data_IF_777465964758
#
_entry.id   IF_777465964758
#
_cell.length_a   1.000
_cell.length_b   1.000
_cell.length_c   1.000
_cell.angle_alpha   90.00
_cell.angle_beta   90.00
_cell.angle_gamma   90.00
#
_symmetry.space_group_name_H-M   'P 1'
#
loop_
_entity.id
_entity.type
_entity.pdbx_description
1 polymer ?
#
# COMPACT_ATOMS: atom_id res chain seq x y z
N UNK A 1 67.17 31.92 30.50
CA UNK A 1 66.74 31.11 29.43
C UNK A 1 65.03 30.57 29.64
N UNK A 2 64.06 31.44 29.23
CA UNK A 2 62.53 31.38 29.53
C UNK A 2 61.89 30.00 29.11
N UNK A 3 61.56 29.13 30.06
CA UNK A 3 60.77 28.07 29.41
C UNK A 3 59.05 28.81 29.29
N UNK A 4 58.58 28.25 27.93
CA UNK A 4 56.98 28.73 27.72
C UNK A 4 56.64 27.38 27.98
N UNK A 5 55.31 27.22 29.03
CA UNK A 5 54.77 26.23 28.49
C UNK A 5 53.77 26.44 27.59
N UNK A 6 53.40 25.90 26.90
CA UNK A 6 52.06 26.14 25.14
C UNK A 6 51.37 24.72 26.21
N UNK A 7 50.43 25.28 27.03
CA UNK A 7 49.28 24.45 27.34
C UNK A 7 48.32 24.63 26.13
N UNK A 8 48.23 23.74 25.45
CA UNK A 8 47.15 23.63 24.46
C UNK A 8 45.72 22.99 25.23
N UNK A 9 45.20 23.62 25.25
CA UNK A 9 43.72 23.25 26.01
C UNK A 9 42.92 22.98 24.64
N UNK A 10 43.08 21.73 24.20
CA UNK A 10 42.28 20.72 23.80
C UNK A 10 40.92 20.84 23.56
N UNK A 11 40.63 21.82 22.86
CA UNK A 11 38.73 21.57 22.86
C UNK A 11 38.18 20.63 22.69
N UNK A 12 37.55 20.16 23.93
CA UNK A 12 37.08 18.74 23.94
C UNK A 12 35.55 18.98 23.20
N UNK A 13 36.21 18.77 21.98
CA UNK A 13 34.15 18.25 21.26
C UNK A 13 33.42 17.76 21.82
N UNK A 14 32.21 18.62 22.28
CA UNK A 14 31.47 17.89 23.50
C UNK A 14 30.96 16.76 22.62
N UNK A 15 31.03 15.33 22.65
CA UNK A 15 30.17 14.31 21.70
C UNK A 15 28.99 13.65 22.94
N UNK A 16 27.95 14.79 22.65
CA UNK A 16 26.85 14.55 23.43
C UNK A 16 25.96 14.37 22.35
N UNK A 17 26.12 12.93 21.92
CA UNK A 17 24.49 13.02 20.76
C UNK A 17 23.56 13.15 21.20
N UNK A 18 23.06 14.39 20.87
CA UNK A 18 21.54 14.71 21.50
C UNK A 18 21.02 13.37 21.02
N UNK A 19 19.45 13.30 22.11
CA UNK A 19 18.22 12.13 21.58
C UNK A 19 17.54 13.49 20.64
N UNK A 20 17.28 12.67 19.27
CA UNK A 20 16.87 12.74 18.25
C UNK A 20 15.98 11.76 17.85
N UNK A 21 13.91 12.24 18.48
CA UNK A 21 13.14 10.63 18.03
C UNK A 21 12.19 11.47 17.41
N UNK A 22 11.45 10.67 16.62
CA UNK A 22 10.57 11.15 15.51
C UNK A 22 9.00 10.46 16.37
N UNK A 23 8.56 11.07 16.60
CA UNK A 23 7.00 10.40 16.40
C UNK A 23 6.44 10.78 15.61
N UNK A 24 5.86 9.19 14.54
CA UNK A 24 5.27 9.05 13.31
C UNK A 24 3.41 8.35 13.61
N UNK A 25 2.95 8.63 13.23
CA UNK A 25 1.58 7.60 13.30
C UNK A 25 1.09 7.31 11.89
N UNK A 26 1.07 6.04 11.95
CA UNK A 26 0.69 5.45 10.54
C UNK A 26 -0.66 4.52 10.91
N UNK A 27 -1.43 5.14 9.94
CA UNK A 27 -2.59 4.21 9.40
C UNK A 27 -3.80 4.40 10.96
N UNK A 28 -3.41 5.39 11.66
CA UNK A 28 -3.76 5.22 12.99
C UNK A 28 -2.60 4.99 14.44
N UNK A 29 -1.95 4.17 14.26
CA UNK A 29 -1.15 3.95 14.92
C UNK A 29 0.50 4.49 15.23
N UNK A 30 0.42 4.51 16.17
CA UNK A 30 1.54 5.75 16.82
C UNK A 30 2.93 5.09 17.29
N UNK A 31 4.19 5.15 16.36
CA UNK A 31 5.70 4.97 16.58
C UNK A 31 6.22 6.07 16.79
N UNK A 32 7.97 5.38 16.90
CA UNK A 32 8.95 6.12 17.50
C UNK A 32 9.88 5.51 16.24
N UNK A 33 10.60 6.89 16.02
CA UNK A 33 11.79 6.21 15.00
C UNK A 33 13.05 6.98 15.83
N UNK A 34 14.34 6.61 15.60
CA UNK A 34 15.56 7.18 16.27
C UNK A 34 15.78 7.75 14.66
N UNK A 35 16.97 8.79 15.08
CA UNK A 35 17.99 9.41 13.53
C UNK A 35 18.20 8.52 12.65
N UNK A 36 17.98 9.00 11.27
CA UNK A 36 18.45 7.95 10.29
C UNK A 36 17.65 6.53 9.88
N UNK A 37 16.43 6.33 10.91
CA UNK A 37 15.99 4.54 10.55
C UNK A 37 15.06 5.36 9.48
N UNK A 38 14.58 3.62 8.86
CA UNK A 38 13.52 3.33 7.71
C UNK A 38 12.75 3.40 8.23
N UNK A 39 11.11 3.95 7.82
CA UNK A 39 10.23 3.94 7.79
C UNK A 39 9.42 3.15 7.04
N UNK A 40 8.83 1.94 7.25
CA UNK A 40 8.64 1.14 6.19
C UNK A 40 7.19 1.33 5.96
N UNK A 41 6.48 1.79 4.72
CA UNK A 41 5.44 1.92 4.01
C UNK A 41 4.95 1.55 3.19
N UNK A 42 3.28 1.28 2.92
CA UNK A 42 3.15 0.64 1.71
C UNK A 42 2.25 1.33 0.73
N UNK A 43 2.55 2.07 -0.32
CA UNK A 43 1.62 3.58 -0.99
C UNK A 43 0.23 2.69 -1.23
N UNK A 44 -0.51 4.21 -0.85
CA UNK A 44 -1.94 3.99 -0.17
C UNK A 44 -1.65 4.26 1.29
N UNK A 45 -0.75 3.70 2.27
CA UNK A 45 -0.56 4.22 3.65
C UNK A 45 -0.87 6.03 3.75
N UNK A 46 -1.55 6.29 4.98
CA UNK A 46 -1.55 7.57 5.39
C UNK A 46 -0.50 7.60 6.63
N UNK A 47 0.09 8.72 6.85
CA UNK A 47 0.77 8.94 7.81
C UNK A 47 1.13 10.17 8.30
N UNK A 48 1.45 10.60 9.65
CA UNK A 48 1.50 11.98 10.30
C UNK A 48 2.66 12.13 11.09
N UNK A 49 3.61 13.35 10.54
CA UNK A 49 4.55 13.92 11.61
C UNK A 49 3.85 14.15 12.90
N UNK A 50 3.83 13.92 13.86
CA UNK A 50 3.10 14.55 14.84
C UNK A 50 4.11 14.98 15.53
N UNK A 51 5.27 14.49 15.90
CA UNK A 51 6.32 15.54 16.95
C UNK A 51 7.83 14.82 16.73
N UNK A 52 8.49 16.12 17.09
CA UNK A 52 10.51 15.45 17.06
C UNK A 52 10.36 15.60 18.55
N UNK A 53 11.11 14.60 19.40
CA UNK A 53 11.46 14.50 20.51
C UNK A 53 13.13 14.97 20.60
N UNK A 54 13.45 15.86 21.13
CA UNK A 54 14.61 15.96 20.99
C UNK A 54 15.37 17.05 22.35
N UNK A 55 16.33 16.87 22.60
CA UNK A 55 17.16 17.64 23.20
C UNK A 55 18.28 18.80 23.14
N UNK A 56 18.58 19.03 21.17
CA UNK A 56 18.90 19.23 20.51
C UNK A 56 18.39 20.51 19.93
N UNK A 57 18.39 21.97 20.98
CA UNK A 57 17.54 23.08 20.78
C UNK A 57 15.99 23.33 21.48
N UNK A 58 15.03 23.89 20.89
CA UNK A 58 13.77 24.03 21.27
C UNK A 58 12.61 23.52 20.08
N UNK A 59 12.23 22.21 20.75
CA UNK A 59 11.49 21.21 19.69
C UNK A 59 10.52 22.17 18.97
N UNK A 60 9.67 23.48 19.56
CA UNK A 60 8.85 24.33 18.73
C UNK A 60 9.64 25.00 18.11
N UNK A 61 10.81 25.14 17.85
CA UNK A 61 11.61 25.78 16.85
C UNK A 61 12.54 25.48 15.95
N UNK A 62 12.25 23.66 15.81
CA UNK A 62 12.63 22.80 14.83
C UNK A 62 11.53 22.80 13.72
N UNK A 63 12.34 23.39 12.47
CA UNK A 63 11.71 22.96 11.33
C UNK A 63 11.61 21.82 10.93
N UNK A 64 10.60 20.93 10.37
CA UNK A 64 10.16 19.64 10.11
C UNK A 64 9.51 19.21 8.81
N UNK A 65 10.68 19.13 7.70
CA UNK A 65 10.14 19.18 6.41
C UNK A 65 10.26 17.81 5.65
N UNK A 66 9.15 17.20 4.97
CA UNK A 66 9.03 15.87 4.43
C UNK A 66 9.25 16.82 2.35
N UNK A 67 10.85 15.94 2.28
CA UNK A 67 10.89 16.21 0.64
C UNK A 67 9.76 15.53 -0.19
N UNK A 68 9.84 16.42 -1.02
CA UNK A 68 8.84 15.93 -2.16
C UNK A 68 7.25 15.96 -1.39
N UNK A 69 6.79 16.93 -0.19
CA UNK A 69 5.55 16.83 -0.18
C UNK A 69 5.54 18.36 0.61
N UNK A 70 4.06 18.94 0.08
CA UNK A 70 3.44 20.24 0.46
C UNK A 70 2.79 20.21 1.34
N UNK A 71 2.47 20.57 2.57
CA UNK A 71 1.18 20.43 3.54
C UNK A 71 0.27 21.84 3.31
N UNK A 72 1.06 22.83 3.16
CA UNK A 72 0.33 23.88 2.70
C UNK A 72 0.49 24.80 1.16
N UNK A 73 -0.08 24.46 0.09
CA UNK A 73 0.46 25.12 -1.26
C UNK A 73 0.13 26.34 -1.09
N UNK A 74 -0.54 27.98 -0.49
CA UNK A 74 -0.85 28.72 -0.35
C UNK A 74 0.62 29.31 0.68
N UNK A 75 0.50 28.48 1.71
CA UNK A 75 1.86 29.24 2.64
C UNK A 75 2.56 27.92 2.73
N UNK A 76 3.52 27.76 2.19
CA UNK A 76 5.00 27.03 2.20
C UNK A 76 5.72 27.06 3.36
N UNK A 77 5.78 27.02 4.11
CA UNK A 77 6.15 27.32 5.42
C UNK A 77 7.89 26.31 5.92
N UNK A 78 7.34 25.14 5.10
CA UNK A 78 8.35 23.85 5.09
C UNK A 78 8.08 23.20 6.30
N UNK A 79 7.36 23.06 7.26
CA UNK A 79 6.88 22.93 8.49
C UNK A 79 5.61 21.77 8.48
N UNK A 80 5.67 20.59 8.12
CA UNK A 80 5.05 19.74 7.74
C UNK A 80 4.16 18.67 8.91
N UNK A 81 4.48 19.35 10.00
CA UNK A 81 3.97 18.68 11.28
C UNK A 81 2.37 18.61 11.36
N UNK A 82 1.98 17.60 11.81
CA UNK A 82 0.51 17.74 12.17
C UNK A 82 -0.08 17.53 10.76
N UNK A 83 -0.07 17.53 9.39
CA UNK A 83 -0.82 16.75 8.61
C UNK A 83 -0.84 15.40 7.98
N UNK A 84 -1.97 15.18 7.57
CA UNK A 84 -2.22 13.84 7.29
C UNK A 84 -1.88 13.57 5.63
N UNK A 85 -0.57 12.65 5.71
CA UNK A 85 0.30 12.23 3.67
C UNK A 85 -0.23 11.19 3.54
N UNK A 86 -0.71 11.19 2.23
CA UNK A 86 -1.13 9.82 1.91
C UNK A 86 -0.20 9.77 0.66
N UNK A 87 0.53 8.46 1.00
CA UNK A 87 1.51 8.06 -0.16
C UNK A 87 1.26 7.60 -1.30
N UNK A 88 -0.22 7.44 -1.69
CA UNK A 88 -0.79 7.34 -2.91
C UNK A 88 -0.52 8.22 -3.73
N UNK A 89 -0.65 9.08 -3.60
CA UNK A 89 -0.86 10.84 -4.30
C UNK A 89 -0.37 11.41 -3.79
N UNK A 90 -0.07 12.35 -2.49
CA UNK A 90 0.39 13.46 -1.96
C UNK A 90 1.63 13.53 -2.32
N UNK A 91 2.72 12.15 -2.60
CA UNK A 91 4.30 12.57 -2.43
C UNK A 91 4.38 12.72 -4.00
N UNK A 92 4.93 13.34 -4.62
CA UNK A 92 6.33 14.12 -5.25
C UNK A 92 7.01 13.39 -6.05
N UNK A 93 7.14 12.21 -7.15
CA UNK A 93 8.31 11.44 -7.60
C UNK A 93 9.52 11.95 -7.55
N UNK A 94 9.93 13.18 -8.17
CA UNK A 94 11.05 13.75 -8.94
C UNK A 94 11.74 14.03 -7.34
N UNK A 95 11.22 14.00 -6.41
CA UNK A 95 11.73 14.75 -5.03
C UNK A 95 11.97 13.03 -4.29
N UNK A 96 11.90 11.90 -4.59
CA UNK A 96 12.07 10.81 -4.20
C UNK A 96 13.99 10.58 -4.33
N UNK A 97 14.25 10.24 -3.51
CA UNK A 97 15.91 9.70 -3.36
C UNK A 97 16.05 8.93 -4.66
N UNK A 98 16.77 8.82 -5.85
CA UNK A 98 16.75 8.19 -6.96
C UNK A 98 16.07 8.45 -7.67
N UNK A 99 14.67 9.66 -7.21
CA UNK A 99 13.92 10.04 -8.69
C UNK A 99 13.21 8.62 -8.72
N UNK A 100 12.92 7.62 -8.34
CA UNK A 100 11.84 6.49 -8.57
C UNK A 100 10.45 6.19 -7.53
N UNK A 101 10.44 7.42 -6.95
CA UNK A 101 9.21 7.19 -5.90
C UNK A 101 9.35 6.00 -4.92
N UNK A 102 10.48 5.36 -4.31
CA UNK A 102 10.71 4.62 -3.51
C UNK A 102 11.69 5.05 -2.21
N UNK A 103 11.92 6.27 -2.10
CA UNK A 103 12.41 6.69 -0.68
C UNK A 103 12.57 7.94 -0.91
N UNK A 104 11.81 7.92 0.40
CA UNK A 104 11.87 9.94 0.62
C UNK A 104 12.78 10.04 1.95
N UNK A 105 12.66 11.18 2.35
CA UNK A 105 13.51 11.65 3.53
C UNK A 105 12.69 12.85 3.96
N UNK A 106 12.08 12.86 5.70
CA UNK A 106 12.26 14.46 6.02
C UNK A 106 13.38 14.62 6.98
N UNK A 107 13.88 15.86 6.57
CA UNK A 107 15.20 16.22 7.54
C UNK A 107 14.27 17.14 8.72
N UNK A 108 14.82 17.71 9.62
CA UNK A 108 14.66 17.96 10.86
C UNK A 108 15.85 19.78 10.70
N UNK A 109 15.44 20.45 10.88
CA UNK A 109 16.49 22.13 11.16
C UNK A 109 16.23 22.64 12.08
N UNK A 110 17.28 23.00 13.05
CA UNK A 110 17.55 23.99 13.57
C UNK A 110 18.66 25.23 13.34
N UNK A 111 17.88 26.60 12.80
CA UNK A 111 18.58 27.65 12.67
C UNK A 111 18.99 27.32 10.99
N UNK A 112 18.50 26.47 10.31
CA UNK A 112 18.90 26.42 9.08
C UNK A 112 19.58 25.16 9.41
N UNK A 113 20.55 24.76 9.87
CA UNK A 113 21.31 23.57 10.16
C UNK A 113 20.37 22.26 10.12
N UNK A 114 20.48 21.20 9.17
CA UNK A 114 20.20 19.91 9.27
C UNK A 114 20.58 19.38 10.60
N UNK A 115 19.93 18.94 12.00
CA UNK A 115 19.93 18.40 12.97
C UNK A 115 19.73 16.76 12.80
N UNK A 116 19.03 16.31 11.97
CA UNK A 116 18.16 15.13 11.83
C UNK A 116 17.98 14.48 10.34
N UNK A 117 17.45 13.00 9.85
CA UNK A 117 16.55 12.90 9.24
C UNK A 117 15.93 11.39 9.36
N UNK A 118 15.03 11.16 8.10
CA UNK A 118 14.05 10.47 8.97
C UNK A 118 14.33 9.62 7.21
N UNK A 119 13.64 8.07 7.52
CA UNK A 119 13.70 7.88 5.98
C UNK A 119 12.36 6.73 5.83
N UNK A 120 11.51 7.24 4.66
CA UNK A 120 10.58 6.82 4.39
C UNK A 120 10.95 5.66 3.07
N UNK A 121 10.54 4.04 3.48
CA UNK A 121 10.73 3.34 2.66
C UNK A 121 8.97 2.88 1.59
N UNK A 122 8.99 3.06 0.58
CA UNK A 122 7.69 2.88 0.05
C UNK A 122 7.77 1.29 -0.68
N UNK A 123 6.92 0.62 -0.36
CA UNK A 123 6.20 -0.37 -1.06
C UNK A 123 5.51 -0.48 -2.24
N UNK A 124 5.31 -1.08 -3.38
CA UNK A 124 3.97 -1.07 -4.01
C UNK A 124 3.14 -2.13 -3.27
N UNK A 125 1.82 -1.37 -3.42
CA UNK A 125 0.83 -2.80 -2.83
C UNK A 125 1.08 -4.17 -3.76
N UNK A 126 1.01 -5.11 -3.12
CA UNK A 126 0.56 -6.26 -3.82
C UNK A 126 -0.01 -7.61 -3.22
N UNK A 127 -0.81 -7.91 -4.30
CA UNK A 127 -1.65 -9.25 -4.43
C UNK A 127 -0.86 -10.62 -4.05
N UNK A 128 -0.94 -11.16 -3.14
CA UNK A 128 0.19 -12.48 -2.60
C UNK A 128 -1.18 -13.74 -3.39
N UNK A 129 -2.44 -13.47 -3.20
CA UNK A 129 -3.30 -14.35 -3.25
C UNK A 129 -4.76 -14.35 -3.08
N UNK A 130 -5.52 -14.83 -3.59
CA UNK A 130 -7.26 -14.72 -3.23
C UNK A 130 -7.54 -15.91 -2.85
N UNK A 131 -8.56 -16.59 -2.25
CA UNK A 131 -9.25 -17.44 -1.85
C UNK A 131 -10.17 -17.54 -2.31
N UNK A 132 -11.26 -18.67 -3.35
CA UNK A 132 -12.34 -18.63 -4.02
C UNK A 132 -13.05 -19.79 -3.80
N UNK A 133 -14.28 -19.67 -3.99
CA UNK A 133 -15.21 -21.16 -3.87
C UNK A 133 -16.61 -21.38 -3.73
N UNK A 134 -17.23 -22.37 -3.69
CA UNK A 134 -18.81 -22.54 -3.82
C UNK A 134 -19.11 -22.93 -2.54
N UNK A 135 -20.29 -22.56 -2.44
CA UNK A 135 -20.95 -22.49 -0.47
C UNK A 135 -20.31 -23.92 -0.04
N UNK A 136 -20.14 -24.99 -0.52
CA UNK A 136 -20.09 -25.85 -0.40
C UNK A 136 -19.09 -26.54 -1.05
N UNK A 137 -18.39 -25.80 -1.64
CA UNK A 137 -17.44 -26.99 -2.95
C UNK A 137 -15.81 -26.98 -2.41
N UNK A 138 -15.11 -27.52 -2.98
CA UNK A 138 -13.79 -26.92 -2.50
C UNK A 138 -12.75 -25.48 -2.63
N UNK A 139 -12.26 -25.16 -1.62
CA UNK A 139 -11.45 -23.99 -1.67
C UNK A 139 -10.62 -23.80 -3.02
N UNK A 140 -9.95 -22.43 -3.72
CA UNK A 140 -8.56 -22.79 -4.14
C UNK A 140 -8.42 -21.18 -4.24
N UNK A 141 -6.66 -21.83 -3.31
CA UNK A 141 -6.25 -20.65 -3.45
C UNK A 141 -5.46 -19.93 -4.53
N UNK A 142 -5.17 -18.83 -5.40
CA UNK A 142 -5.26 -18.59 -6.71
C UNK A 142 -3.99 -17.13 -6.15
N UNK A 143 -2.63 -17.16 -7.23
CA UNK A 143 -2.04 -16.42 -7.24
C UNK A 143 -2.19 -15.23 -8.06
N UNK A 144 -1.89 -13.68 -8.44
CA UNK A 144 -1.97 -13.04 -9.38
C UNK A 144 -1.60 -13.84 -11.07
N UNK A 145 -2.14 -13.52 -12.14
CA UNK A 145 -1.92 -14.42 -13.21
C UNK A 145 -2.55 -15.68 -13.20
N UNK A 146 -2.81 -16.37 -12.14
CA UNK A 146 -3.10 -17.76 -12.21
C UNK A 146 -4.73 -17.55 -13.09
N UNK A 147 -5.31 -18.74 -13.60
CA UNK A 147 -6.88 -19.16 -14.45
C UNK A 147 -7.16 -20.09 -13.27
N UNK A 148 -8.38 -19.91 -13.14
CA UNK A 148 -9.32 -21.02 -12.81
C UNK A 148 -10.63 -21.42 -13.36
N UNK A 149 -10.69 -22.37 -13.65
CA UNK A 149 -12.35 -22.74 -14.46
C UNK A 149 -13.69 -22.95 -13.35
N UNK A 150 -14.58 -22.22 -13.99
CA UNK A 150 -15.66 -22.05 -12.25
C UNK A 150 -17.16 -22.57 -13.76
N UNK A 151 -17.75 -22.59 -12.85
CA UNK A 151 -19.20 -23.23 -12.98
C UNK A 151 -20.02 -21.66 -13.56
N UNK A 152 -20.59 -21.60 -14.76
CA UNK A 152 -21.10 -20.22 -14.78
C UNK A 152 -22.19 -19.77 -14.12
N UNK A 153 -22.91 -21.14 -13.60
CA UNK A 153 -24.09 -21.23 -13.15
C UNK A 153 -24.43 -21.49 -11.64
N UNK A 154 -23.01 -21.85 -11.37
CA UNK A 154 -22.87 -22.29 -9.85
C UNK A 154 -22.26 -20.47 -8.99
N UNK A 155 -23.25 -20.25 -7.89
CA UNK A 155 -22.25 -18.99 -7.35
C UNK A 155 -21.48 -19.30 -7.07
N UNK A 156 -19.97 -18.30 -7.12
CA UNK A 156 -18.77 -17.99 -6.75
C UNK A 156 -19.12 -17.66 -5.54
N UNK A 157 -18.15 -17.40 -4.59
CA UNK A 157 -17.85 -16.57 -3.33
C UNK A 157 -15.87 -15.91 -3.22
N UNK A 158 -15.61 -15.43 -2.63
CA UNK A 158 -14.43 -14.59 -2.55
C UNK A 158 -14.44 -14.75 -0.96
N UNK A 159 -13.39 -15.73 -0.89
CA UNK A 159 -13.49 -15.96 0.75
C UNK A 159 -11.90 -15.33 1.67
N UNK A 160 -11.22 -15.00 0.69
CA UNK A 160 -9.89 -14.55 1.30
C UNK A 160 -9.32 -13.83 0.34
N UNK A 161 -8.27 -12.37 1.31
CA UNK A 161 -7.61 -11.71 0.14
C UNK A 161 -6.41 -11.95 0.83
N UNK A 162 -5.32 -11.67 0.36
CA UNK A 162 -3.97 -11.59 1.23
C UNK A 162 -3.03 -10.60 0.29
N UNK A 163 -2.38 -9.31 0.89
CA UNK A 163 -1.54 -8.78 1.01
C UNK A 163 -0.44 -8.28 1.31
N UNK A 164 0.47 -7.05 1.15
CA UNK A 164 1.40 -6.52 2.06
C UNK A 164 0.54 -4.95 2.91
N UNK A 165 -0.18 -5.42 2.25
CA UNK A 165 -1.03 -4.04 3.11
C UNK A 165 -1.70 -4.42 4.42
N UNK A 166 -1.46 -3.75 5.40
CA UNK A 166 -1.66 -3.94 7.32
C UNK A 166 -3.29 -3.97 6.64
N UNK A 167 -3.82 -4.70 7.54
CA UNK A 167 -5.36 -5.39 7.72
C UNK A 167 -6.43 -4.97 6.48
N UNK A 168 -5.73 -5.18 5.27
CA UNK A 168 -5.87 -5.30 4.35
C UNK A 168 -6.68 -3.77 3.90
N UNK A 169 -6.45 -2.98 4.37
CA UNK A 169 -7.12 -1.46 4.90
C UNK A 169 -7.43 -0.86 3.32
N UNK A 170 -8.28 -0.35 2.62
CA UNK A 170 -8.90 -0.12 1.64
C UNK A 170 -8.95 -0.90 0.49
N UNK A 171 -8.30 -2.36 0.75
CA UNK A 171 -8.41 -3.36 0.01
C UNK A 171 -9.46 -3.53 -1.01
N UNK A 172 -10.08 -3.21 -2.26
CA UNK A 172 -11.39 -3.64 -2.45
C UNK A 172 -11.11 -5.23 -3.68
N UNK A 173 -12.56 -5.43 -4.16
CA UNK A 173 -12.01 -6.53 -5.38
C UNK A 173 -13.03 -6.33 -6.56
N UNK A 174 -13.30 -6.65 -7.47
CA UNK A 174 -14.21 -6.43 -8.73
C UNK A 174 -14.23 -7.58 -9.08
N UNK A 175 -15.11 -7.81 -10.21
CA UNK A 175 -15.11 -8.88 -11.19
C UNK A 175 -14.79 -7.78 -12.43
N UNK A 176 -14.08 -7.88 -13.26
CA UNK A 176 -14.30 -7.08 -14.41
C UNK A 176 -14.31 -8.19 -15.72
N UNK A 177 -15.63 -7.89 -16.97
CA UNK A 177 -15.33 -8.04 -17.76
C UNK A 177 -14.91 -7.77 -19.45
N UNK A 178 -14.70 -7.73 -20.39
CA UNK A 178 -14.19 -7.37 -21.60
C UNK A 178 -14.70 -6.10 -22.49
N UNK A 179 -15.99 -5.78 -21.56
CA UNK A 179 -16.37 -4.34 -21.93
C UNK A 179 -15.83 -3.26 -20.97
N UNK A 180 -14.93 -3.51 -20.16
CA UNK A 180 -14.83 -2.69 -19.15
C UNK A 180 -15.69 -2.08 -18.13
N UNK A 181 -16.61 -2.92 -17.84
CA UNK A 181 -17.71 -2.98 -16.82
C UNK A 181 -17.02 -3.45 -15.67
N UNK A 182 -16.94 -3.20 -14.36
CA UNK A 182 -16.57 -3.38 -13.38
C UNK A 182 -17.75 -3.72 -12.67
N UNK A 183 -17.66 -4.82 -11.54
CA UNK A 183 -18.48 -4.92 -10.65
C UNK A 183 -18.00 -4.98 -9.06
N UNK A 184 -18.36 -4.47 -8.23
CA UNK A 184 -17.67 -4.64 -7.45
C UNK A 184 -17.78 -6.44 -6.15
N UNK A 185 -17.22 -6.92 -5.27
CA UNK A 185 -17.36 -7.88 -4.83
C UNK A 185 -16.62 -7.73 -3.51
N UNK A 186 -17.90 -8.47 -2.69
CA UNK A 186 -17.86 -8.13 -1.31
C UNK A 186 -17.06 -9.80 -0.83
N UNK A 187 -16.31 -9.82 0.38
CA UNK A 187 -16.03 -10.76 0.85
C UNK A 187 -17.31 -11.85 1.54
N UNK A 188 -17.06 -13.03 1.39
CA UNK A 188 -17.79 -13.94 1.84
C UNK A 188 -19.56 -13.73 0.91
N UNK A 189 -19.97 -12.55 0.32
CA UNK A 189 -20.91 -12.88 -0.78
C UNK A 189 -21.13 -13.58 -2.33
N UNK A 190 -22.01 -14.15 -2.26
CA UNK A 190 -21.92 -14.89 -3.73
C UNK A 190 -21.83 -14.07 -4.40
N UNK A 191 -21.34 -14.51 -5.99
CA UNK A 191 -20.93 -13.58 -7.10
C UNK A 191 -21.79 -14.38 -8.07
N UNK A 192 -22.46 -14.32 -8.99
CA UNK A 192 -23.31 -15.08 -10.24
C UNK A 192 -22.71 -14.26 -11.37
N UNK A 193 -21.61 -15.07 -11.83
CA UNK A 193 -20.34 -15.06 -13.10
C UNK A 193 -21.51 -14.56 -14.12
N UNK A 194 -22.21 -15.63 -14.65
CA UNK A 194 -23.09 -15.21 -15.78
C UNK A 194 -23.87 -13.95 -15.79
N UNK A 195 -24.12 -13.13 -15.05
CA UNK A 195 -24.96 -11.74 -14.41
C UNK A 195 -24.09 -11.03 -14.69
N UNK A 196 -22.35 -10.98 -14.81
CA UNK A 196 -21.46 -9.43 -15.02
C UNK A 196 -21.44 -9.41 -16.44
N UNK A 197 -21.69 -10.29 -16.98
CA UNK A 197 -21.54 -10.04 -18.81
C UNK A 197 -22.99 -9.07 -19.41
N UNK A 198 -22.55 -7.60 -20.07
CA UNK A 198 -23.52 -7.05 -20.56
C UNK A 198 -23.52 -7.30 -21.85
N UNK A 199 -21.95 -7.88 -22.58
CA UNK A 199 -22.46 -8.05 -24.02
C UNK A 199 -22.48 -9.96 -24.36
N UNK A 200 -23.31 -9.70 -25.73
CA UNK A 200 -22.90 -11.40 -25.72
C UNK A 200 -21.61 -11.70 -26.39
N UNK A 201 -20.92 -11.06 -26.65
CA UNK A 201 -19.12 -11.40 -26.72
C UNK A 201 -18.69 -11.85 -25.35
N UNK A 202 -18.77 -11.35 -24.28
CA UNK A 202 -18.45 -11.38 -22.80
C UNK A 202 -19.64 -13.06 -22.62
N UNK A 203 -20.46 -13.27 -22.76
CA UNK A 203 -21.16 -14.05 -22.17
C UNK A 203 -20.47 -15.37 -23.85
N UNK A 204 -20.14 -15.34 -24.81
CA UNK A 204 -19.26 -16.13 -25.34
C UNK A 204 -17.96 -16.53 -25.05
N UNK A 205 -17.21 -15.31 -24.96
CA UNK A 205 -15.70 -15.61 -24.39
C UNK A 205 -15.25 -16.21 -23.19
N UNK A 206 -16.95 -15.80 -22.05
CA UNK A 206 -16.56 -16.18 -20.54
C UNK A 206 -15.52 -16.14 -19.32
N UNK A 207 -14.66 -14.65 -20.21
CA UNK A 207 -13.64 -14.93 -19.40
C UNK A 207 -13.64 -13.45 -18.64
N UNK A 208 -13.36 -13.94 -17.45
CA UNK A 208 -13.66 -12.93 -16.51
C UNK A 208 -12.18 -12.52 -15.86
N UNK A 209 -12.30 -11.67 -15.36
CA UNK A 209 -10.92 -10.93 -14.03
C UNK A 209 -11.47 -10.50 -12.71
N UNK A 210 -10.89 -11.19 -11.57
CA UNK A 210 -11.28 -10.85 -10.48
C UNK A 210 -10.23 -10.02 -10.28
N UNK A 211 -10.30 -8.73 -10.02
CA UNK A 211 -9.17 -7.62 -10.19
C UNK A 211 -8.94 -6.70 -8.25
N UNK A 212 -8.24 -6.85 -7.84
CA UNK A 212 -7.92 -6.59 -6.75
C UNK A 212 -7.24 -4.83 -6.60
N UNK A 213 -8.04 -4.01 -5.82
CA UNK A 213 -7.13 -2.50 -5.90
C UNK A 213 -7.29 -2.47 -4.12
N UNK A 214 -6.37 -1.24 -4.08
CA UNK A 214 -6.57 -0.23 -3.11
C UNK A 214 -5.83 1.35 -3.39
N UNK A 215 -7.23 2.07 -3.18
CA UNK A 215 -7.40 3.45 -4.12
C UNK A 215 -6.97 4.06 -5.42
N UNK A 216 -7.26 2.83 -5.55
CA UNK A 216 -7.22 2.77 -7.63
C UNK A 216 -6.09 2.85 -8.15
N UNK A 217 -5.13 2.11 -6.95
CA UNK A 217 -3.57 1.30 -7.08
C UNK A 217 -4.49 -0.25 -7.34
N UNK A 218 -3.77 -0.50 -9.00
CA UNK A 218 -3.91 -1.97 -9.42
C UNK A 218 -2.77 -3.25 -8.15
N UNK A 219 -3.51 -4.12 -7.52
CA UNK A 219 -2.75 -5.09 -6.55
C UNK A 219 -1.90 -6.06 -7.79
N UNK A 220 -3.16 -6.52 -8.60
CA UNK A 220 -3.19 -7.62 -9.24
C UNK A 220 -4.46 -8.04 -9.60
N UNK A 221 -4.84 -9.74 -10.18
CA UNK A 221 -5.66 -9.86 -11.04
C UNK A 221 -5.83 -11.85 -11.15
N UNK A 222 -6.52 -12.19 -10.70
CA UNK A 222 -6.89 -13.75 -11.22
C UNK A 222 -7.78 -13.90 -12.48
N UNK A 223 -7.72 -14.89 -13.50
CA UNK A 223 -8.78 -15.07 -14.65
C UNK A 223 -9.56 -15.99 -14.39
N UNK A 224 -11.06 -15.90 -14.45
CA UNK A 224 -11.52 -16.76 -14.25
C UNK A 224 -12.46 -16.60 -15.51
N UNK A 225 -12.31 -18.19 -15.98
CA UNK A 225 -12.95 -19.27 -17.17
C UNK A 225 -13.97 -19.95 -16.87
N UNK A 226 -15.01 -19.55 -17.72
CA UNK A 226 -16.30 -20.41 -17.35
C UNK A 226 -16.17 -21.91 -18.05
N UNK A 227 -16.77 -22.70 -17.23
CA UNK A 227 -17.28 -24.25 -18.16
C UNK A 227 -18.42 -23.93 -18.24
N UNK A 228 -19.00 -24.38 -19.88
CA UNK A 228 -20.66 -24.46 -19.61
C UNK A 228 -20.53 -25.90 -20.31
N UNK A 229 -21.14 -26.35 -19.32
CA UNK A 229 -21.83 -27.97 -19.50
C UNK A 229 -22.44 -27.33 -20.40
N UNK A 230 -22.63 -27.82 -21.74
CA UNK A 230 -23.88 -27.79 -22.98
C UNK A 230 -24.58 -28.97 -22.28
N UNK A 231 -26.21 -28.79 -21.94
CA UNK A 231 -27.20 -29.58 -21.38
C UNK A 231 -27.05 -30.89 -22.11
N UNK A 232 -26.58 -30.91 -23.19
CA UNK A 232 -26.63 -32.54 -24.29
C UNK A 232 -25.97 -33.51 -23.20
N UNK A 233 -25.34 -33.67 -22.54
CA UNK A 233 -24.51 -34.71 -21.78
C UNK A 233 -25.65 -35.43 -20.78
N UNK A 234 -26.19 -34.36 -19.97
CA UNK A 234 -27.15 -35.20 -19.06
C UNK A 234 -28.34 -35.47 -19.65
N UNK A 235 -28.64 -35.38 -21.09
CA UNK A 235 -29.97 -35.81 -21.91
C UNK A 235 -29.44 -37.34 -22.06
N UNK A 236 -27.91 -37.24 -22.60
CA UNK A 236 -27.92 -38.55 -23.16
C UNK A 236 -27.40 -39.79 -22.48
N UNK A 237 -27.07 -39.40 -21.17
CA UNK A 237 -26.89 -40.36 -19.97
C UNK A 237 -28.18 -40.76 -19.19
N UNK A 238 -29.06 -40.52 -19.50
CA UNK A 238 -30.82 -40.36 -19.29
C UNK A 238 -31.42 -41.83 -19.81
N UNK A 239 -31.01 -41.31 -21.40
CA UNK A 239 -31.33 -41.93 -22.33
C UNK A 239 -30.74 -44.01 -22.32
N UNK A 240 -29.89 -43.75 -21.86
CA UNK A 240 -28.96 -45.07 -21.78
C UNK A 240 -29.01 -46.28 -20.62
N UNK A 241 -30.00 -45.80 -19.81
CA UNK A 241 -30.45 -45.94 -18.32
C UNK A 241 -32.19 -46.71 -18.08
N UNK A 242 -32.36 -46.81 -19.46
CA UNK A 242 -34.04 -47.74 -19.50
C UNK A 242 -33.23 -48.71 -20.31
#
# INVERSE_FOLDING_TARGET
KKIVSDAVVSDQKKTGSGILLYKIKINGDERIFENKEHVKLVKGDNFEIVDVISDIGNPSELIVNLKGYVGDPDNNTGEDRGYVINTGRDLWKSYSLGKRGKYYQMIVENNGDIIGKLFFDLEDPVLKYVVIGTENGELRGLTPGDTALVDADTPLKLFDISTNVVRNAGVKAFIAGSDSVRRPVDIGKPMAINNIANSDADKASCSYRLEIERDKIFLGSVTLNCSRETHNEKYIQRLFHH
#
